data_IF_835212908252
#
_entry.id   IF_835212908252
#
_cell.length_a   1.000
_cell.length_b   1.000
_cell.length_c   1.000
_cell.angle_alpha   90.00
_cell.angle_beta   90.00
_cell.angle_gamma   90.00
#
_symmetry.space_group_name_H-M   'P 1'
#
loop_
_entity.id
_entity.type
_entity.pdbx_description
1 polymer ?
#
# COMPACT_ATOMS: atom_id res chain seq x y z
N UNK A 1 5.66 14.42 23.22
CA UNK A 1 4.20 13.68 21.89
C UNK A 1 5.05 14.19 20.74
N UNK A 2 4.86 15.55 20.31
CA UNK A 2 5.69 15.98 19.11
C UNK A 2 7.01 14.99 18.96
N UNK A 3 7.83 15.33 19.81
CA UNK A 3 9.17 15.12 19.73
C UNK A 3 9.38 13.88 19.80
N UNK A 4 8.58 12.79 19.95
CA UNK A 4 8.49 10.72 19.74
C UNK A 4 7.87 10.58 18.42
N UNK A 5 7.40 11.84 17.68
CA UNK A 5 6.54 11.56 16.22
C UNK A 5 7.76 12.19 15.21
N UNK A 6 8.32 13.26 15.74
CA UNK A 6 9.13 13.63 14.71
C UNK A 6 10.58 13.27 14.78
N UNK A 7 11.26 11.94 15.94
CA UNK A 7 11.66 11.52 15.74
C UNK A 7 11.80 9.48 15.46
N UNK A 8 10.62 9.39 14.41
CA UNK A 8 10.30 8.35 13.88
C UNK A 8 10.25 9.13 12.60
N UNK A 9 9.76 10.00 12.51
CA UNK A 9 9.77 11.46 11.24
C UNK A 9 11.52 11.07 10.05
N UNK A 10 12.00 11.94 11.31
CA UNK A 10 13.54 11.95 10.64
C UNK A 10 13.91 10.24 10.63
N UNK A 11 13.52 9.69 11.41
CA UNK A 11 14.04 8.00 11.22
C UNK A 11 14.35 7.18 9.98
N UNK A 12 13.05 7.97 9.37
CA UNK A 12 11.99 7.25 8.47
C UNK A 12 12.67 8.16 6.98
N UNK A 13 12.75 9.36 7.07
CA UNK A 13 13.35 10.20 5.87
C UNK A 13 13.83 9.90 5.26
N UNK A 14 15.49 9.28 5.55
CA UNK A 14 15.74 8.36 4.18
C UNK A 14 15.37 7.49 3.75
N UNK A 15 14.86 6.53 4.12
CA UNK A 15 14.45 5.67 3.28
C UNK A 15 12.82 5.81 2.51
N UNK A 16 11.94 6.84 3.09
CA UNK A 16 11.27 8.15 2.21
C UNK A 16 11.42 8.41 1.10
N UNK A 17 12.51 8.75 1.41
CA UNK A 17 13.89 10.04 0.00
C UNK A 17 13.70 8.64 -0.55
N UNK A 18 14.76 7.56 -0.60
CA UNK A 18 15.05 6.20 -1.12
C UNK A 18 13.86 5.92 -1.86
N UNK A 19 12.33 6.06 -1.60
CA UNK A 19 10.79 5.36 -2.28
C UNK A 19 10.25 6.85 -3.19
N UNK A 20 10.76 7.49 -2.70
CA UNK A 20 10.43 9.36 -3.88
C UNK A 20 10.91 9.24 -4.74
N UNK A 21 12.76 8.57 -4.88
CA UNK A 21 13.45 8.81 -5.77
C UNK A 21 13.95 7.73 -6.35
N UNK A 22 13.33 6.56 -6.17
CA UNK A 22 13.51 5.24 -6.27
C UNK A 22 13.89 5.63 -8.12
N UNK A 23 14.74 4.57 -8.60
CA UNK A 23 15.05 4.67 -9.95
C UNK A 23 14.34 3.52 -11.32
N UNK A 24 13.18 3.08 -10.46
CA UNK A 24 12.34 2.43 -11.10
C UNK A 24 11.47 3.45 -11.81
N UNK A 25 10.93 4.77 -11.42
CA UNK A 25 10.51 5.71 -11.77
C UNK A 25 10.73 5.84 -13.03
N UNK A 26 12.29 6.00 -12.95
CA UNK A 26 13.16 6.86 -14.41
C UNK A 26 13.15 5.69 -15.33
N UNK A 27 12.20 4.52 -15.39
CA UNK A 27 12.59 3.08 -16.18
C UNK A 27 11.38 3.11 -17.30
N UNK A 28 10.12 3.57 -16.36
CA UNK A 28 8.90 3.46 -16.84
C UNK A 28 8.84 4.57 -17.66
N UNK A 29 8.34 4.22 -19.35
CA UNK A 29 8.53 5.51 -19.98
C UNK A 29 7.32 5.49 -20.86
N UNK A 30 6.52 3.91 -20.93
CA UNK A 30 5.31 3.53 -22.09
C UNK A 30 4.42 3.10 -21.16
N UNK A 31 3.71 2.64 -21.38
CA UNK A 31 2.28 1.41 -21.24
C UNK A 31 2.95 -0.20 -20.67
N UNK A 32 3.82 -0.72 -21.58
CA UNK A 32 4.73 -2.12 -21.43
C UNK A 32 5.42 -2.10 -20.36
N UNK A 33 6.19 -1.05 -20.05
CA UNK A 33 7.07 -0.39 -19.09
C UNK A 33 6.18 -0.50 -17.89
N UNK A 34 4.98 0.35 -17.74
CA UNK A 34 3.94 0.34 -16.74
C UNK A 34 3.18 -1.14 -16.25
N UNK A 35 2.88 -1.67 -17.06
CA UNK A 35 2.22 -2.87 -16.66
C UNK A 35 3.09 -4.12 -15.56
N UNK A 36 4.09 -3.69 -15.85
CA UNK A 36 5.35 -4.84 -15.20
C UNK A 36 5.70 -3.99 -13.72
N UNK A 37 5.08 -2.82 -13.42
CA UNK A 37 5.48 -2.34 -12.19
C UNK A 37 4.09 -2.59 -11.30
N UNK A 38 2.56 -2.31 -11.86
CA UNK A 38 1.66 -2.65 -11.51
C UNK A 38 1.30 -4.30 -11.23
N UNK A 39 2.04 -5.13 -11.67
CA UNK A 39 2.09 -6.71 -11.53
C UNK A 39 3.28 -7.06 -9.60
N UNK A 40 3.87 -5.62 -9.34
CA UNK A 40 4.45 -5.74 -8.00
C UNK A 40 3.72 -4.99 -7.11
N UNK A 41 3.32 -3.88 -7.60
CA UNK A 41 2.45 -2.57 -6.91
C UNK A 41 0.92 -3.23 -6.47
N UNK A 42 0.64 -4.32 -7.22
CA UNK A 42 -1.24 -4.96 -6.94
C UNK A 42 -0.81 -5.78 -5.76
N UNK A 43 0.15 -6.39 -5.21
CA UNK A 43 0.48 -6.81 -3.89
C UNK A 43 0.49 -6.19 -2.79
N UNK A 44 0.98 -4.83 -2.78
CA UNK A 44 1.03 -3.26 -1.82
C UNK A 44 -0.20 -3.06 -1.86
N UNK A 45 -1.10 -2.88 -2.50
CA UNK A 45 -2.74 -2.34 -3.26
C UNK A 45 -3.61 -3.53 -2.29
N UNK A 46 -3.56 -4.95 -2.15
CA UNK A 46 -4.31 -5.85 -1.85
C UNK A 46 -3.99 -6.38 -0.39
N UNK A 47 -2.93 -5.95 -0.06
CA UNK A 47 -2.20 -6.48 1.49
C UNK A 47 -2.54 -5.28 2.51
N UNK A 48 -2.45 -3.93 1.58
CA UNK A 48 -2.93 -2.94 2.88
C UNK A 48 -4.62 -2.89 3.13
N UNK A 49 -5.57 -3.60 2.87
CA UNK A 49 -7.10 -4.12 3.46
C UNK A 49 -6.57 -4.84 4.68
N UNK A 50 -5.81 -5.37 4.36
CA UNK A 50 -5.65 -6.36 5.41
C UNK A 50 -5.11 -5.57 6.54
N UNK A 51 -3.96 -4.77 6.36
CA UNK A 51 -3.13 -3.98 7.82
C UNK A 51 -4.46 -3.14 7.72
N UNK A 52 -5.55 -2.20 7.51
CA UNK A 52 -6.84 -1.58 7.79
C UNK A 52 -7.10 -2.22 8.60
N UNK A 53 -7.74 -3.30 7.76
CA UNK A 53 -9.26 -4.59 8.51
C UNK A 53 -8.46 -4.69 9.78
N UNK A 54 -7.08 -4.70 10.08
CA UNK A 54 -6.73 -5.45 11.36
C UNK A 54 -6.87 -3.96 12.19
N UNK A 55 -7.11 -3.29 11.54
CA UNK A 55 -6.96 -1.65 12.53
C UNK A 55 -8.52 -1.19 12.56
N UNK A 56 -9.32 -2.16 12.06
CA UNK A 56 -10.35 -1.82 12.56
C UNK A 56 -10.87 -2.71 12.92
N UNK A 57 -10.26 -3.57 13.27
CA UNK A 57 -11.11 -4.57 13.83
C UNK A 57 -10.11 -4.45 15.99
N UNK A 58 -9.36 -3.97 15.56
CA UNK A 58 -8.51 -3.28 16.79
C UNK A 58 -8.54 -1.82 17.24
N UNK A 59 -9.42 -1.02 16.43
CA UNK A 59 -9.70 0.02 17.11
C UNK A 59 -10.99 0.63 16.97
N UNK A 60 -12.11 -0.48 16.05
CA UNK A 60 -13.32 -0.24 16.17
C UNK A 60 -13.99 -1.02 16.46
N UNK A 61 -15.58 -1.34 16.16
CA UNK A 61 -16.31 -2.50 17.10
C UNK A 61 -16.98 -3.09 15.79
N UNK A 62 -16.03 -4.45 15.30
CA UNK A 62 -17.08 -4.62 14.16
C UNK A 62 -17.76 -6.35 14.44
N UNK A 63 -17.70 -6.37 15.70
CA UNK A 63 -18.60 -7.65 16.25
C UNK A 63 -20.41 -7.51 16.63
N UNK A 64 -20.72 -8.49 17.74
CA UNK A 64 -21.97 -8.13 18.02
C UNK A 64 -22.42 -9.17 19.26
N UNK A 65 -22.86 -8.62 20.50
CA UNK A 65 -23.32 -7.25 20.72
C UNK A 65 -22.37 -6.11 20.48
N UNK A 66 -22.75 -4.89 19.63
CA UNK A 66 -22.26 -4.07 19.85
C UNK A 66 -21.69 -2.92 21.00
N UNK A 67 -20.29 -2.75 20.96
CA UNK A 67 -19.90 -1.59 21.83
C UNK A 67 -19.16 -0.55 21.44
N UNK A 68 -19.17 0.66 21.81
CA UNK A 68 -17.83 1.32 21.36
C UNK A 68 -16.92 1.25 21.88
N UNK A 69 -15.35 1.25 20.68
CA UNK A 69 -14.17 1.04 21.46
C UNK A 69 -13.13 2.01 21.40
N UNK A 70 -12.37 2.20 22.59
CA UNK A 70 -11.66 3.52 22.15
C UNK A 70 -12.17 4.70 21.74
N UNK A 71 -10.82 5.51 21.25
CA UNK A 71 -11.11 7.10 20.93
C UNK A 71 -12.55 7.22 19.79
N UNK A 72 -13.44 8.21 20.41
CA UNK A 72 -14.03 8.64 19.07
C UNK A 72 -13.41 8.86 17.46
N UNK A 73 -12.59 9.99 17.57
CA UNK A 73 -11.60 10.43 16.49
C UNK A 73 -10.86 9.30 15.68
N UNK A 74 -10.40 8.60 16.67
CA UNK A 74 -9.41 6.78 15.63
C UNK A 74 -10.30 6.31 15.59
N UNK A 75 -11.89 5.91 16.26
CA UNK A 75 -13.30 5.32 15.27
C UNK A 75 -13.57 5.75 13.90
N UNK A 76 -13.62 7.12 13.90
CA UNK A 76 -14.16 7.89 12.63
C UNK A 76 -12.85 8.13 11.54
N UNK A 77 -11.66 7.77 12.15
CA UNK A 77 -10.59 8.22 10.62
C UNK A 77 -10.91 6.79 10.51
N UNK A 78 -10.55 5.16 10.89
CA UNK A 78 -10.29 4.07 10.28
C UNK A 78 -11.98 4.21 9.34
N UNK A 79 -12.92 4.19 9.98
CA UNK A 79 -14.23 4.10 9.52
C UNK A 79 -14.34 4.79 8.32
N UNK A 80 -14.06 5.98 8.21
CA UNK A 80 -13.91 6.75 6.93
C UNK A 80 -12.88 6.28 5.96
N UNK A 81 -11.57 5.72 6.12
CA UNK A 81 -10.84 5.11 5.47
C UNK A 81 -11.45 3.76 4.78
N UNK A 82 -11.57 2.92 5.73
CA UNK A 82 -12.65 1.76 5.41
C UNK A 82 -13.39 1.99 3.99
N UNK A 83 -14.20 2.98 4.56
CA UNK A 83 -15.22 3.37 3.45
C UNK A 83 -14.86 3.89 2.33
N UNK A 84 -13.92 4.75 1.63
CA UNK A 84 -13.02 5.31 0.83
C UNK A 84 -12.13 3.91 0.20
N UNK A 85 -11.37 3.21 0.63
CA UNK A 85 -10.93 1.91 0.57
C UNK A 85 -11.39 0.44 -0.04
N UNK A 86 -12.54 0.25 0.58
CA UNK A 86 -13.68 -1.01 0.34
C UNK A 86 -14.85 -0.57 -0.53
N UNK A 87 -15.27 0.52 -0.93
CA UNK A 87 -15.95 0.93 -1.28
C UNK A 87 -16.86 2.39 -1.87
N UNK A 88 -15.38 2.74 -2.56
CA UNK A 88 -15.17 4.11 -3.43
C UNK A 88 -15.58 4.49 -4.61
N UNK A 89 -16.10 4.87 -5.28
CA UNK A 89 -16.57 5.21 -6.91
C UNK A 89 -16.08 5.16 -7.73
N UNK A 90 -15.88 4.08 -8.90
CA UNK A 90 -15.26 4.20 -10.01
C UNK A 90 -15.38 5.48 -11.20
N UNK A 91 -14.73 5.40 -12.03
CA UNK A 91 -15.13 6.05 -13.14
C UNK A 91 -16.76 6.41 -13.61
N UNK A 92 -17.31 5.61 -13.54
CA UNK A 92 -18.69 5.22 -13.82
C UNK A 92 -19.96 5.52 -13.33
N UNK A 93 -19.54 5.33 -11.35
CA UNK A 93 -20.31 5.62 -10.51
C UNK A 93 -20.79 4.46 -9.98
N UNK A 94 -20.08 3.59 -10.27
CA UNK A 94 -20.43 2.01 -9.43
C UNK A 94 -19.51 2.31 -8.19
N UNK A 95 -19.31 1.38 -7.07
CA UNK A 95 -19.14 0.87 -6.24
C UNK A 95 -17.82 -0.20 -6.31
N UNK A 96 -16.76 -0.16 -5.76
CA UNK A 96 -15.92 -0.42 -5.90
C UNK A 96 -14.87 -0.79 -5.07
N UNK A 97 -14.11 -1.41 -4.14
CA UNK A 97 -12.51 -1.73 -3.26
C UNK A 97 -11.75 -0.37 -4.42
N UNK A 98 -9.92 0.29 -3.49
CA UNK A 98 -9.23 0.75 -4.43
C UNK A 98 -8.42 -0.95 -4.89
N UNK A 99 -8.97 -2.01 -4.61
CA UNK A 99 -8.01 -3.44 -4.99
C UNK A 99 -8.41 -4.01 -6.25
N UNK A 100 -9.76 -3.37 -6.60
CA UNK A 100 -10.79 -3.95 -7.72
C UNK A 100 -10.50 -2.91 -8.49
N UNK A 101 -10.52 -1.21 -8.47
CA UNK A 101 -10.54 -0.46 -9.25
C UNK A 101 -8.90 -0.62 -10.18
N UNK A 102 -8.10 -1.17 -9.40
CA UNK A 102 -6.68 -1.63 -9.49
C UNK A 102 -6.74 -2.38 -10.79
N UNK A 103 -7.18 -3.68 -10.49
CA UNK A 103 -6.95 -4.67 -11.22
C UNK A 103 -7.82 -4.42 -12.96
N UNK A 104 -9.29 -3.60 -12.81
CA UNK A 104 -9.76 -3.16 -13.59
C UNK A 104 -8.66 -2.14 -14.65
N UNK A 105 -7.60 -1.43 -13.99
CA UNK A 105 -6.61 -0.72 -14.64
C UNK A 105 -5.41 -1.64 -15.46
N UNK A 106 -5.48 -2.50 -14.75
CA UNK A 106 -4.42 -3.78 -14.94
C UNK A 106 -5.27 -4.33 -16.38
N UNK A 107 -6.43 -4.43 -16.32
CA UNK A 107 -6.93 -5.32 -17.57
C UNK A 107 -6.47 -4.14 -18.64
N UNK A 108 -7.34 -3.01 -18.45
CA UNK A 108 -7.35 -1.93 -19.47
C UNK A 108 -6.12 -1.52 -20.10
N UNK A 109 -4.95 -1.61 -19.31
CA UNK A 109 -3.83 -1.44 -20.02
C UNK A 109 -2.95 -2.62 -20.38
N UNK A 110 -3.87 -3.69 -20.24
CA UNK A 110 -3.47 -4.94 -20.48
C UNK A 110 -2.32 -6.00 -19.55
N UNK A 111 -2.33 -5.57 -18.70
CA UNK A 111 -1.06 -6.07 -17.50
C UNK A 111 -1.62 -7.56 -17.41
N UNK A 112 -0.59 -8.35 -17.08
CA UNK A 112 -1.25 -9.75 -16.39
C UNK A 112 -1.73 -10.03 -14.96
N UNK A 113 -2.87 -10.18 -14.82
CA UNK A 113 -3.61 -10.22 -13.41
C UNK A 113 -3.41 -11.90 -12.88
N UNK A 114 -2.72 -12.59 -13.87
CA UNK A 114 -2.93 -14.24 -13.44
C UNK A 114 -2.50 -14.24 -12.21
N UNK A 115 -1.42 -13.98 -12.20
CA UNK A 115 -0.56 -14.11 -10.88
C UNK A 115 -1.09 -13.94 -10.00
N UNK A 116 -1.91 -12.36 -9.17
CA UNK A 116 -2.04 -12.10 -8.45
C UNK A 116 -3.81 -12.72 -7.88
N UNK A 117 -4.37 -13.02 -9.04
CA UNK A 117 -6.01 -13.33 -9.25
C UNK A 117 -5.29 -15.19 -8.84
N UNK A 118 -4.35 -16.14 -9.32
CA UNK A 118 -4.43 -17.12 -8.76
C UNK A 118 -3.95 -17.08 -7.20
N UNK A 119 -2.82 -15.84 -6.94
CA UNK A 119 -2.61 -15.91 -5.60
C UNK A 119 -3.84 -15.75 -4.66
N UNK A 120 -4.69 -15.52 -4.74
CA UNK A 120 -5.84 -15.02 -3.81
C UNK A 120 -7.04 -16.39 -4.09
N UNK A 121 -6.99 -16.83 -5.06
CA UNK A 121 -8.35 -18.07 -5.14
C UNK A 121 -7.16 -19.12 -4.16
N UNK A 122 -6.37 -19.04 -4.77
CA UNK A 122 -5.72 -20.50 -3.73
C UNK A 122 -5.56 -20.53 -2.11
N UNK A 123 -5.55 -18.72 -1.83
CA UNK A 123 -5.58 -18.04 -0.24
C UNK A 123 -6.79 -18.32 0.11
N UNK A 124 -7.77 -17.96 -0.74
CA UNK A 124 -9.55 -18.29 -0.31
C UNK A 124 -9.85 -19.95 -0.27
N UNK A 125 -8.70 -20.43 -0.93
CA UNK A 125 -9.25 -22.17 -1.12
C UNK A 125 -8.70 -22.74 0.27
N UNK A 126 -6.93 -22.43 0.53
CA UNK A 126 -6.34 -23.11 1.80
C UNK A 126 -5.94 -22.27 2.43
N UNK A 127 -6.46 -20.85 3.15
CA UNK A 127 -5.41 -20.17 4.05
C UNK A 127 -4.56 -20.36 4.28
N UNK A 128 -3.79 -20.73 3.47
CA UNK A 128 -1.87 -20.95 3.21
C UNK A 128 -1.21 -19.78 2.80
N UNK A 129 -0.65 -18.73 2.94
CA UNK A 129 -0.01 -18.23 2.24
C UNK A 129 1.00 -18.78 1.04
N UNK A 130 1.84 -19.69 1.69
CA UNK A 130 2.95 -20.75 0.99
C UNK A 130 2.62 -21.37 -0.19
N UNK A 131 1.99 -21.52 0.34
CA UNK A 131 0.82 -22.84 -0.75
C UNK A 131 0.48 -21.59 -2.25
N UNK A 132 -0.35 -21.03 -1.51
CA UNK A 132 -0.77 -19.15 -2.17
C UNK A 132 0.15 -19.12 -3.35
N UNK A 133 1.61 -18.61 -2.36
CA UNK A 133 2.56 -17.96 -3.48
C UNK A 133 3.10 -18.84 -4.69
N UNK A 134 3.13 -19.94 -3.67
CA UNK A 134 3.55 -21.02 -4.72
C UNK A 134 3.00 -21.44 -6.03
N UNK A 135 2.03 -21.09 -5.79
CA UNK A 135 0.48 -21.75 -7.02
C UNK A 135 0.93 -20.66 -8.22
N UNK A 136 0.57 -19.25 -7.10
CA UNK A 136 0.96 -18.32 -8.44
C UNK A 136 2.41 -17.73 -8.93
N UNK A 137 3.07 -18.42 -8.29
CA UNK A 137 4.78 -17.91 -8.70
C UNK A 137 4.91 -17.03 -8.50
N UNK A 138 4.44 -16.53 -6.70
CA UNK A 138 4.36 -14.75 -6.95
C UNK A 138 6.26 -14.16 -6.52
N UNK A 139 6.84 -13.14 -7.32
CA UNK A 139 8.06 -12.71 -7.04
C UNK A 139 8.61 -12.71 -5.15
N UNK A 140 9.69 -13.25 -5.17
CA UNK A 140 10.22 -13.06 -3.78
C UNK A 140 9.84 -12.03 -3.18
N UNK A 141 10.36 -10.81 -3.80
CA UNK A 141 10.25 -9.26 -3.50
C UNK A 141 8.85 -9.01 -3.40
N UNK A 142 7.62 -9.21 -3.12
CA UNK A 142 6.50 -9.56 -3.05
C UNK A 142 6.23 -10.62 -2.09
N UNK A 143 6.38 -11.76 -1.98
CA UNK A 143 6.14 -12.88 -0.83
C UNK A 143 7.18 -11.93 0.30
N UNK A 144 7.77 -11.59 -0.13
CA UNK A 144 8.69 -11.09 1.40
C UNK A 144 7.79 -9.37 1.86
N UNK A 145 7.02 -9.06 0.95
CA UNK A 145 6.47 -7.56 1.08
C UNK A 145 5.28 -7.98 1.94
N UNK A 146 4.33 -8.97 1.71
CA UNK A 146 3.49 -9.09 2.11
C UNK A 146 3.18 -10.02 3.14
N UNK A 147 4.36 -10.90 3.17
CA UNK A 147 4.80 -11.70 4.76
C UNK A 147 5.42 -10.67 5.75
N UNK A 148 5.82 -9.52 5.53
CA UNK A 148 6.19 -8.63 6.44
C UNK A 148 4.99 -7.88 7.16
N UNK A 149 3.78 -7.58 6.16
CA UNK A 149 2.74 -6.90 6.67
C UNK A 149 1.73 -7.91 7.37
N UNK A 150 1.52 -9.22 7.16
CA UNK A 150 1.01 -10.07 7.93
C UNK A 150 1.80 -10.66 9.48
N UNK A 151 2.90 -10.56 9.41
CA UNK A 151 3.37 -10.78 10.56
C UNK A 151 3.36 -9.54 11.30
N UNK A 152 3.48 -8.67 11.06
CA UNK A 152 2.71 -7.30 11.58
C UNK A 152 1.35 -7.32 12.66
N UNK A 153 0.58 -7.92 11.91
CA UNK A 153 -0.93 -8.28 11.70
C UNK A 153 -1.18 -9.33 12.57
N UNK A 154 -0.26 -10.30 12.55
CA UNK A 154 0.07 -11.83 13.43
C UNK A 154 0.44 -11.16 14.98
N UNK A 155 1.54 -9.95 15.00
CA UNK A 155 1.80 -9.43 16.51
C UNK A 155 1.18 -9.12 17.33
N UNK A 156 -0.35 -8.96 16.89
CA UNK A 156 -1.65 -8.07 17.09
C UNK A 156 -1.49 -6.87 18.38
N UNK A 157 0.06 -6.20 17.87
CA UNK A 157 0.30 -4.72 18.74
C UNK A 157 -0.10 -3.62 17.94
N UNK A 158 -1.17 -3.41 18.20
CA UNK A 158 -2.01 -1.95 17.96
C UNK A 158 -0.81 -0.91 17.60
N UNK A 159 -0.07 -0.71 18.20
CA UNK A 159 1.13 0.70 17.76
C UNK A 159 2.05 0.06 17.00
N UNK A 160 2.42 -1.16 16.49
CA UNK A 160 2.93 -1.45 15.02
C UNK A 160 2.40 -1.22 13.93
N UNK A 161 0.93 -2.09 13.93
CA UNK A 161 0.06 -1.68 13.27
C UNK A 161 0.16 -0.50 12.62
N UNK A 162 -0.51 0.48 13.81
CA UNK A 162 -0.67 1.87 13.44
C UNK A 162 0.63 2.54 13.17
N UNK A 163 1.52 2.30 13.60
CA UNK A 163 3.23 3.30 13.00
C UNK A 163 3.17 2.91 11.97
N UNK A 164 3.09 1.67 11.28
CA UNK A 164 3.47 1.36 9.78
C UNK A 164 1.96 1.57 8.85
N UNK A 165 0.96 1.69 9.19
CA UNK A 165 -0.08 2.48 8.57
C UNK A 165 0.70 3.49 8.50
N UNK A 166 0.58 4.40 8.98
CA UNK A 166 1.18 5.94 9.09
C UNK A 166 1.87 6.69 8.72
N UNK A 167 3.14 5.92 8.90
CA UNK A 167 4.40 6.35 8.53
C UNK A 167 5.20 5.56 7.15
N UNK A 168 4.57 4.12 7.50
CA UNK A 168 5.34 3.17 6.11
C UNK A 168 4.19 3.32 5.00
N UNK A 169 2.70 3.64 4.85
CA UNK A 169 1.82 2.85 3.90
C UNK A 169 1.01 4.43 3.38
N UNK A 170 1.45 5.47 4.03
CA UNK A 170 0.83 6.75 3.90
C UNK A 170 1.37 7.09 2.91
N UNK A 171 0.49 8.05 1.62
CA UNK A 171 1.01 8.24 0.13
C UNK A 171 2.37 8.24 0.05
N UNK A 172 3.43 7.33 -0.68
CA UNK A 172 4.78 7.49 -1.00
C UNK A 172 5.18 7.78 -2.64
N UNK A 173 3.73 7.39 -3.08
CA UNK A 173 4.09 7.82 -4.82
C UNK A 173 4.52 9.54 -4.68
N UNK A 174 5.23 9.43 -5.70
CA UNK A 174 5.88 10.89 -6.03
C UNK A 174 5.26 11.82 -6.73
N UNK A 175 5.16 13.07 -6.97
CA UNK A 175 4.86 13.85 -7.58
C UNK A 175 5.63 13.64 -9.15
N UNK A 176 6.74 13.31 -9.30
CA UNK A 176 7.32 12.73 -10.26
C UNK A 176 6.33 11.58 -11.37
N UNK A 177 6.33 10.08 -10.58
CA UNK A 177 5.29 9.22 -11.10
C UNK A 177 4.01 10.18 -11.47
N UNK A 178 3.24 10.92 -10.77
CA UNK A 178 2.11 11.44 -10.84
C UNK A 178 2.86 11.61 -12.66
N UNK A 179 3.53 12.92 -12.54
CA UNK A 179 4.07 13.65 -14.04
C UNK A 179 4.32 12.77 -15.25
N UNK A 180 5.03 11.31 -14.66
CA UNK A 180 5.43 10.22 -15.99
C UNK A 180 3.64 9.71 -16.48
N UNK A 181 2.99 9.04 -15.42
CA UNK A 181 1.74 9.05 -15.52
C UNK A 181 0.74 9.64 -16.57
N UNK A 182 0.60 11.06 -16.51
CA UNK A 182 0.34 12.08 -17.13
C UNK A 182 0.60 12.12 -18.04
N UNK A 183 2.16 12.03 -18.35
CA UNK A 183 3.06 11.98 -19.96
C UNK A 183 2.16 11.07 -20.91
N UNK A 184 2.04 9.32 -20.30
CA UNK A 184 1.50 8.36 -20.98
C UNK A 184 0.39 8.58 -21.05
N UNK A 185 -0.52 9.09 -20.00
CA UNK A 185 -1.97 9.24 -20.77
C UNK A 185 -2.13 10.47 -21.62
N UNK A 186 -1.75 11.11 -21.73
CA UNK A 186 -1.27 12.38 -22.89
C UNK A 186 -1.42 11.78 -24.37
N UNK A 187 -0.88 10.62 -24.45
CA UNK A 187 -0.57 9.86 -25.49
C UNK A 187 -1.63 8.72 -25.66
N UNK A 188 -1.71 7.92 -24.67
CA UNK A 188 -2.74 6.71 -24.78
C UNK A 188 -3.70 6.88 -23.73
N UNK A 189 -4.91 7.82 -24.12
CA UNK A 189 -5.25 8.15 -22.36
C UNK A 189 -6.78 6.96 -22.38
N UNK A 190 -6.97 5.75 -23.76
CA UNK A 190 -7.83 5.14 -23.59
C UNK A 190 -7.12 3.93 -23.00
N UNK A 191 -6.23 3.95 -23.00
CA UNK A 191 -4.86 2.83 -21.86
C UNK A 191 -4.90 2.68 -20.88
N UNK A 192 -5.25 3.92 -19.93
CA UNK A 192 -4.63 4.22 -18.60
C UNK A 192 -5.28 5.28 -18.10
N UNK A 193 -6.64 5.69 -18.55
CA UNK A 193 -7.42 6.14 -17.88
C UNK A 193 -8.31 5.47 -16.38
N UNK A 194 -8.71 4.77 -16.19
CA UNK A 194 -8.76 3.89 -14.88
C UNK A 194 -7.54 4.36 -13.54
N UNK A 195 -6.08 3.61 -14.22
CA UNK A 195 -5.25 4.00 -13.75
C UNK A 195 -4.91 5.48 -13.04
N UNK A 196 -5.39 6.68 -13.67
CA UNK A 196 -4.96 7.59 -13.88
C UNK A 196 -6.02 7.97 -13.04
N UNK A 197 -7.29 7.60 -12.82
CA UNK A 197 -8.35 8.07 -11.80
C UNK A 197 -8.08 7.71 -10.58
N UNK A 198 -7.82 5.67 -10.32
CA UNK A 198 -7.26 5.14 -9.32
C UNK A 198 -5.98 6.53 -8.31
N UNK A 199 -5.10 6.98 -9.26
CA UNK A 199 -4.36 7.94 -8.79
C UNK A 199 -4.42 9.38 -8.04
N UNK A 200 -5.53 9.98 -8.59
CA UNK A 200 -6.72 10.65 -8.12
C UNK A 200 -7.04 10.82 -7.53
N UNK A 201 -7.51 9.59 -7.64
CA UNK A 201 -8.62 9.46 -6.00
C UNK A 201 -7.68 9.26 -4.49
N UNK A 202 -5.91 8.86 -4.84
CA UNK A 202 -5.56 8.94 -3.54
C UNK A 202 -4.79 9.82 -2.95
N UNK A 203 -4.98 11.13 -3.94
CA UNK A 203 -4.44 12.95 -3.59
C UNK A 203 -5.84 13.10 -3.03
N UNK A 204 -7.12 12.57 -3.27
CA UNK A 204 -8.22 13.17 -2.87
C UNK A 204 -9.12 12.51 -1.65
N UNK A 205 -8.37 11.28 -1.22
CA UNK A 205 -9.02 10.49 -0.28
C UNK A 205 -7.63 10.57 1.09
N UNK A 206 -6.68 10.79 0.60
CA UNK A 206 -5.14 10.90 1.70
C UNK A 206 -5.40 12.09 1.82
N UNK A 207 -5.92 13.10 2.04
CA UNK A 207 -5.17 14.73 1.96
C UNK A 207 -5.46 14.59 3.25
N UNK A 208 -4.88 16.12 3.97
CA UNK A 208 -3.91 16.73 5.18
C UNK A 208 -5.07 16.45 6.39
N UNK A 209 -6.15 16.03 6.26
CA UNK A 209 -6.92 15.98 7.35
C UNK A 209 -6.19 14.05 7.74
N UNK A 210 -6.07 13.16 7.22
CA UNK A 210 -5.99 11.88 7.72
C UNK A 210 -4.70 11.82 8.24
N UNK A 211 -3.70 12.46 7.53
CA UNK A 211 -1.94 12.12 8.27
C UNK A 211 -2.40 13.12 9.61
N UNK A 212 -2.75 13.93 10.31
CA UNK A 212 -2.94 14.46 11.45
C UNK A 212 -3.50 13.89 12.38
N UNK A 213 -4.69 12.85 11.72
CA UNK A 213 -5.28 11.77 12.66
C UNK A 213 -4.76 10.37 13.17
N UNK A 214 -4.07 10.18 11.89
CA UNK A 214 -2.77 9.09 12.11
C UNK A 214 -1.69 9.08 12.65
N UNK A 215 -1.16 10.32 12.73
CA UNK A 215 -0.36 10.26 13.56
C UNK A 215 -0.69 10.46 15.09
N UNK A 216 -2.12 11.27 15.57
CA UNK A 216 -2.53 11.13 16.99
C UNK A 216 -2.69 9.87 17.10
N UNK A 217 -3.52 9.07 16.44
CA UNK A 217 -3.70 7.60 16.68
C UNK A 217 -2.47 6.38 17.29
N UNK A 218 -1.99 7.05 16.07
CA UNK A 218 -0.14 5.97 16.38
C UNK A 218 0.11 6.58 17.96
N UNK A 219 0.63 7.98 18.23
CA UNK A 219 0.65 8.52 19.13
C UNK A 219 0.37 7.99 20.66
N UNK A 220 -1.37 7.85 20.98
CA UNK A 220 -2.56 7.30 21.59
C UNK A 220 -2.31 6.34 22.01
N UNK A 221 -1.55 5.45 20.77
CA UNK A 221 -1.31 3.68 21.05
C UNK A 221 -0.42 3.50 21.46
N UNK A 222 0.70 4.06 21.66
CA UNK A 222 2.02 4.76 22.07
C UNK A 222 2.11 4.65 23.46
N UNK A 223 1.02 6.17 23.37
CA UNK A 223 1.26 6.64 25.16
C UNK A 223 2.41 6.55 25.73
N UNK A 224 3.07 7.17 26.50
CA UNK A 224 4.08 6.91 27.51
C UNK A 224 5.15 6.16 27.46
N UNK A 225 5.13 4.69 26.98
CA UNK A 225 5.60 4.12 26.94
C UNK A 225 6.62 3.48 25.55
N UNK A 226 7.91 4.17 26.34
CA UNK A 226 8.95 4.02 25.63
C UNK A 226 9.72 2.72 24.65
N UNK A 227 9.28 1.89 25.07
CA UNK A 227 9.63 0.45 24.29
C UNK A 227 8.42 0.39 23.47
N UNK A 228 6.99 0.86 23.25
CA UNK A 228 6.29 0.59 22.19
C UNK A 228 6.60 2.31 21.26
N UNK A 229 7.44 3.10 21.58
CA UNK A 229 7.95 4.25 20.61
C UNK A 229 9.33 3.45 20.08
N UNK A 230 10.32 2.51 20.32
CA UNK A 230 11.21 2.34 20.08
C UNK A 230 10.57 1.05 18.65
N UNK A 231 9.38 0.34 19.47
CA UNK A 231 9.25 -0.43 18.68
C UNK A 231 8.45 -0.05 16.91
N UNK A 232 7.47 1.55 17.34
CA UNK A 232 6.98 1.59 16.17
C UNK A 232 8.08 2.47 15.01
N UNK A 233 9.78 2.84 15.98
CA UNK A 233 10.30 3.19 15.03
C UNK A 233 10.78 2.18 14.11
N UNK A 234 11.28 1.39 14.59
CA UNK A 234 11.96 -0.10 13.88
C UNK A 234 11.25 -0.77 12.97
N UNK A 235 9.73 -0.78 13.62
CA UNK A 235 8.76 -1.16 12.24
C UNK A 235 8.50 -0.55 11.04
N UNK A 236 8.61 0.59 11.59
CA UNK A 236 8.12 2.11 10.27
C UNK A 236 8.94 2.18 9.37
N UNK A 237 10.64 1.81 9.79
CA UNK A 237 11.79 1.82 9.48
C UNK A 237 11.94 0.61 8.18
N UNK A 238 11.88 -0.81 8.95
CA UNK A 238 11.12 -2.12 8.06
C UNK A 238 10.55 -2.13 7.42
N UNK A 239 9.37 -1.32 7.30
CA UNK A 239 8.26 -1.20 6.53
C UNK A 239 8.71 -0.58 5.07
N UNK A 240 9.75 0.52 5.15
CA UNK A 240 10.09 1.29 4.43
C UNK A 240 10.97 0.83 3.60
N UNK A 241 11.83 -0.03 4.21
CA UNK A 241 12.79 -1.00 3.60
C UNK A 241 12.14 -1.99 2.47
N UNK A 242 11.15 -2.47 3.32
CA UNK A 242 10.42 -4.02 2.91
C UNK A 242 10.02 -3.21 0.83
N UNK A 243 9.21 -1.89 0.92
CA UNK A 243 8.68 -1.28 -0.05
C UNK A 243 9.70 -1.08 -0.91
N UNK A 244 10.97 -0.59 -0.53
CA UNK A 244 12.60 -0.43 -1.66
C UNK A 244 12.50 -1.75 -2.21
N UNK A 245 12.18 -3.14 -1.86
CA UNK A 245 12.74 -4.34 -1.90
C UNK A 245 11.98 -4.69 -3.26
N UNK A 246 10.57 -4.25 -2.78
CA UNK A 246 9.24 -4.39 -3.72
C UNK A 246 9.52 -3.67 -5.24
N UNK A 247 10.03 -2.47 -4.97
CA UNK A 247 10.11 -1.74 -6.44
C UNK A 247 12.11 -2.08 -6.71
N UNK A 248 12.28 -2.30 -6.31
CA UNK A 248 14.22 -2.77 -6.41
C UNK A 248 13.77 -4.40 -7.23
N UNK A 249 12.37 -5.09 -6.77
CA UNK A 249 12.28 -5.87 -7.60
C UNK A 249 11.63 -5.87 -9.10
N UNK A 250 10.31 -4.96 -9.22
CA UNK A 250 10.29 -4.35 -10.33
C UNK A 250 10.63 -3.75 -11.46
N UNK A 251 12.34 -2.90 -10.32
CA UNK A 251 13.07 -2.67 -11.36
C UNK A 251 14.14 -3.46 -11.75
N UNK A 252 14.57 -4.72 -11.22
CA UNK A 252 14.90 -5.54 -11.89
C UNK A 252 14.77 -6.67 -13.49
N UNK A 253 13.39 -6.47 -12.71
CA UNK A 253 12.61 -7.13 -14.44
C UNK A 253 12.58 -5.87 -15.75
N UNK A 254 12.18 -4.52 -15.32
CA UNK A 254 12.43 -3.49 -16.36
C UNK A 254 13.56 -3.42 -16.81
N UNK A 255 14.65 -3.47 -15.96
CA UNK A 255 16.31 -3.54 -16.20
C UNK A 255 16.76 -4.76 -17.36
N UNK A 256 16.34 -5.82 -16.88
CA UNK A 256 16.65 -6.49 -18.29
C UNK A 256 15.61 -6.65 -19.55
N UNK A 257 14.98 -6.11 -19.27
CA UNK A 257 14.20 -6.11 -20.69
C UNK A 257 14.40 -5.00 -21.45
N UNK A 258 14.66 -3.84 -20.67
CA UNK A 258 15.91 -2.75 -21.64
C UNK A 258 16.93 -3.37 -22.10
N UNK A 259 17.49 -4.21 -20.88
CA UNK A 259 19.22 -4.86 -21.70
C UNK A 259 19.06 -5.56 -22.72
N UNK A 260 17.47 -6.13 -23.24
CA UNK A 260 17.74 -6.95 -24.15
C UNK A 260 17.07 -6.08 -25.15
N UNK A 261 16.24 -5.27 -25.33
CA UNK A 261 16.04 -4.50 -26.76
C UNK A 261 17.03 -3.65 -27.45
N UNK A 262 18.16 -3.52 -26.55
CA UNK A 262 19.77 -2.88 -26.79
C UNK A 262 20.64 -3.77 -27.45
N UNK A 263 20.47 -5.17 -27.90
CA UNK A 263 21.14 -5.86 -28.05
C UNK A 263 21.17 -6.59 -29.72
#
# INVERSE_FOLDING_TARGET
MHHRIERIQIAAEPFRNAIINHKVYSIIENVDDLKVFMQYHIYAVWDFMSLLKSLQNNLTCTQVPWFPKGDGETRQLINEIVAGEESDVDLYGNKKSHFELYLDAMQQCGADTKEIETFIDALRAGGNFEAAFAAAGTPPEAIDFVNFTFDTIRSDKAHLQSAIFTFGREDLIPGMFHAIIDDIYKNFPDSISIFKYYLERHIEVDGDHHSHLALQMTSNLCAQNDAYWAEAEMATIQALQSRIRLWDGAYQVLAKKKNYTEV
#
